data_IF_489168328964
#
_entry.id   IF_489168328964
#
_cell.length_a   1.000
_cell.length_b   1.000
_cell.length_c   1.000
_cell.angle_alpha   90.00
_cell.angle_beta   90.00
_cell.angle_gamma   90.00
#
_symmetry.space_group_name_H-M   'P 1'
#
loop_
_entity.id
_entity.type
_entity.pdbx_description
1 polymer ?
#
# COMPACT_ATOMS: atom_id res chain seq x y z
N UNK A 1 -3.27 14.94 -26.09
CA UNK A 1 -4.33 14.36 -24.74
C UNK A 1 -3.91 13.52 -24.13
N UNK A 2 -3.00 12.18 -24.62
CA UNK A 2 -2.38 10.95 -23.78
C UNK A 2 -1.80 11.48 -22.58
N UNK A 3 -0.53 12.39 -22.90
CA UNK A 3 0.08 12.72 -22.07
C UNK A 3 -0.52 13.75 -20.76
N UNK A 4 -1.28 14.69 -21.50
CA UNK A 4 -2.32 15.28 -20.83
C UNK A 4 -2.96 14.30 -19.20
N UNK A 5 -3.82 13.88 -19.68
CA UNK A 5 -4.67 12.14 -19.21
C UNK A 5 -3.27 11.75 -17.66
N UNK A 6 -1.94 11.45 -18.55
CA UNK A 6 -1.30 10.59 -17.84
C UNK A 6 -0.38 11.61 -16.46
N UNK A 7 -0.62 12.83 -16.62
CA UNK A 7 0.22 13.90 -16.07
C UNK A 7 -1.13 14.39 -15.06
N UNK A 8 -2.36 14.15 -15.61
CA UNK A 8 -3.57 14.75 -14.53
C UNK A 8 -3.48 13.73 -13.80
N UNK A 9 -3.63 12.47 -14.56
CA UNK A 9 -3.37 11.28 -13.28
C UNK A 9 -2.19 10.77 -12.65
N UNK A 10 -1.17 11.05 -12.48
CA UNK A 10 0.09 11.24 -11.95
C UNK A 10 0.19 12.34 -10.36
N UNK A 11 -0.65 13.04 -11.04
CA UNK A 11 -0.65 14.93 -9.77
C UNK A 11 -1.71 14.10 -8.82
N UNK A 12 -3.05 13.93 -9.21
CA UNK A 12 -3.86 13.80 -8.53
C UNK A 12 -3.24 12.50 -7.38
N UNK A 13 -3.11 11.22 -8.06
CA UNK A 13 -2.30 9.88 -7.43
C UNK A 13 -1.51 10.52 -5.90
N UNK A 14 -0.31 11.53 -7.16
CA UNK A 14 0.52 12.30 -5.81
C UNK A 14 -0.50 12.91 -4.44
N UNK A 15 -1.16 13.55 -5.06
CA UNK A 15 -1.93 14.58 -4.31
C UNK A 15 -3.08 13.53 -3.22
N UNK A 16 -3.39 12.24 -3.66
CA UNK A 16 -3.98 11.58 -2.82
C UNK A 16 -2.71 10.56 -2.10
N UNK A 17 -1.77 10.97 -2.51
CA UNK A 17 -0.58 9.76 -1.56
C UNK A 17 -0.57 10.49 -0.01
N UNK A 18 -0.10 12.23 -0.58
CA UNK A 18 0.24 12.88 0.05
C UNK A 18 -0.85 13.24 1.44
N UNK A 19 -1.87 13.16 1.04
CA UNK A 19 -3.25 13.37 2.04
C UNK A 19 -3.13 12.37 2.56
N UNK A 20 -3.21 10.72 2.33
CA UNK A 20 -2.97 10.06 3.24
C UNK A 20 -2.15 9.75 4.26
N UNK A 21 -1.21 10.63 3.90
CA UNK A 21 -0.26 10.73 5.17
C UNK A 21 -0.64 11.86 6.27
N UNK A 22 -1.12 12.60 5.78
CA UNK A 22 -1.48 13.57 6.71
C UNK A 22 -2.85 13.58 7.63
N UNK A 23 -3.60 12.85 6.53
CA UNK A 23 -4.95 12.60 7.47
C UNK A 23 -4.79 11.16 8.28
N UNK A 24 -3.55 10.67 8.22
CA UNK A 24 -3.44 9.91 8.81
C UNK A 24 -2.62 10.23 10.24
N UNK A 25 -1.66 11.12 10.12
CA UNK A 25 -1.65 11.79 11.25
C UNK A 25 -2.70 12.62 12.06
N UNK A 26 -3.24 13.39 11.68
CA UNK A 26 -4.72 13.66 11.80
C UNK A 26 -5.19 13.13 12.95
N UNK A 27 -5.50 11.90 12.45
CA UNK A 27 -6.25 10.77 12.91
C UNK A 27 -5.76 10.21 14.42
N UNK A 28 -4.49 10.51 14.66
CA UNK A 28 -4.02 9.92 15.76
C UNK A 28 -4.93 10.38 17.11
N UNK A 29 -4.82 9.97 18.40
CA UNK A 29 -4.75 10.33 19.44
C UNK A 29 -4.51 11.22 20.38
N UNK A 30 -4.79 12.05 21.47
CA UNK A 30 -3.69 12.96 21.64
C UNK A 30 -2.39 12.32 22.34
N UNK A 31 -2.82 10.97 22.68
CA UNK A 31 -1.47 10.05 23.10
C UNK A 31 -0.68 9.67 21.66
N UNK A 32 -0.64 9.66 20.79
CA UNK A 32 -0.33 9.57 19.79
C UNK A 32 -0.59 8.25 19.14
N UNK A 33 -1.26 7.65 19.92
CA UNK A 33 -2.15 6.01 19.20
C UNK A 33 -2.96 6.15 18.37
N UNK A 34 -3.28 5.45 17.92
CA UNK A 34 -4.46 5.32 16.55
C UNK A 34 -5.61 4.50 17.57
N UNK A 35 -7.04 5.20 17.66
CA UNK A 35 -7.69 4.67 18.23
C UNK A 35 -8.64 3.04 17.17
N UNK A 36 -8.29 2.93 15.94
CA UNK A 36 -8.53 1.64 15.14
C UNK A 36 -7.67 0.98 15.34
N UNK A 37 -7.59 -0.31 14.38
CA UNK A 37 -6.57 -1.22 14.26
C UNK A 37 -6.19 -1.22 13.03
N UNK A 38 -5.04 -0.63 12.62
CA UNK A 38 -4.21 -0.68 11.02
C UNK A 38 -4.70 -1.41 10.55
N UNK A 39 -4.69 -2.81 11.03
CA UNK A 39 -5.33 -4.09 9.66
C UNK A 39 -6.65 -4.32 9.11
N UNK A 40 -7.70 -3.19 10.11
CA UNK A 40 -8.98 -3.03 9.74
C UNK A 40 -8.84 -2.03 8.59
N UNK A 41 -7.85 -0.77 9.04
CA UNK A 41 -7.99 0.01 7.66
C UNK A 41 -7.80 -0.18 6.60
N UNK A 42 -6.77 -1.54 6.29
CA UNK A 42 -6.08 -1.71 5.28
C UNK A 42 -7.04 -2.87 4.35
N UNK A 43 -8.21 -3.49 5.04
CA UNK A 43 -8.94 -4.45 4.66
C UNK A 43 -10.35 -3.90 4.19
N UNK A 44 -10.33 -2.27 4.85
CA UNK A 44 -11.87 -1.79 4.42
C UNK A 44 -11.53 -1.24 2.98
N UNK A 45 -9.66 -0.61 2.43
CA UNK A 45 -9.14 -0.06 1.59
C UNK A 45 -9.74 -0.91 0.39
N UNK A 46 -8.74 -2.08 0.79
CA UNK A 46 -9.01 -3.18 -0.42
C UNK A 46 -10.80 -3.50 -0.77
N UNK A 47 -11.48 -3.34 0.54
CA UNK A 47 -12.91 -3.87 0.09
C UNK A 47 -13.49 -2.68 -0.62
N UNK A 48 -13.17 -1.25 -0.14
CA UNK A 48 -13.70 -0.04 -0.91
C UNK A 48 -13.44 -0.07 -2.38
N UNK A 49 -11.99 -0.74 -2.57
CA UNK A 49 -11.63 -0.72 -4.03
C UNK A 49 -11.62 -1.79 -4.65
N UNK A 50 -12.05 -3.21 -4.11
CA UNK A 50 -12.99 -3.99 -5.14
C UNK A 50 -14.98 -3.62 -5.30
N UNK A 51 -15.45 -2.48 -4.24
CA UNK A 51 -16.49 -2.41 -4.85
C UNK A 51 -16.41 -1.18 -5.97
N UNK A 52 -15.57 -0.14 -5.88
CA UNK A 52 -15.35 1.17 -6.87
C UNK A 52 -14.78 0.30 -8.34
N UNK A 53 -14.12 -0.91 -8.75
CA UNK A 53 -13.53 -1.46 -9.49
C UNK A 53 -15.19 -2.55 -10.16
N UNK A 54 -15.88 -3.11 -9.33
CA UNK A 54 -17.14 -3.78 -9.53
C UNK A 54 -18.19 -3.05 -10.07
N UNK A 55 -18.09 -1.65 -9.64
CA UNK A 55 -18.90 -0.59 -10.20
C UNK A 55 -18.64 -0.05 -11.48
N UNK A 56 -17.39 -0.14 -11.78
CA UNK A 56 -16.89 0.42 -13.00
C UNK A 56 -17.31 -0.81 -14.11
N UNK A 57 -16.48 -2.11 -13.72
CA UNK A 57 -17.35 -3.27 -14.32
C UNK A 57 -18.26 -3.46 -15.11
N UNK A 58 -19.09 -3.36 -13.93
CA UNK A 58 -20.60 -2.86 -14.11
C UNK A 58 -20.79 -2.45 -15.29
N UNK A 59 -20.68 -1.04 -15.03
CA UNK A 59 -21.01 0.23 -15.95
C UNK A 59 -20.40 -0.43 -17.56
N UNK A 60 -18.98 -1.22 -17.31
CA UNK A 60 -18.73 -1.59 -18.77
C UNK A 60 -19.38 -2.46 -19.71
N UNK A 61 -19.86 -3.30 -18.25
CA UNK A 61 -20.26 -4.63 -19.02
C UNK A 61 -21.97 -4.20 -19.10
N UNK A 62 -22.51 -3.29 -18.87
CA UNK A 62 -23.67 -3.03 -18.76
C UNK A 62 -25.31 -3.49 -17.43
N UNK A 63 -24.29 -5.04 -17.00
CA UNK A 63 -25.34 -5.56 -15.86
C UNK A 63 -23.87 -5.68 -14.62
N UNK A 64 -24.70 -5.86 -13.44
CA UNK A 64 -23.71 -6.59 -12.27
C UNK A 64 -23.60 -8.22 -12.59
N UNK A 65 -24.59 -8.99 -12.89
CA UNK A 65 -24.91 -10.09 -13.72
C UNK A 65 -23.30 -10.37 -14.45
N UNK A 66 -23.00 -9.69 -15.69
CA UNK A 66 -21.82 -9.98 -16.35
C UNK A 66 -21.13 -9.14 -15.73
N UNK A 67 -20.92 -8.65 -15.51
CA UNK A 67 -19.49 -8.27 -14.47
C UNK A 67 -19.05 -9.32 -13.85
N UNK A 68 -20.13 -10.22 -13.25
CA UNK A 68 -19.26 -11.13 -12.45
C UNK A 68 -19.07 -12.40 -13.19
N UNK A 69 -19.87 -12.41 -13.80
CA UNK A 69 -19.82 -13.57 -14.69
C UNK A 69 -18.77 -13.30 -15.50
N UNK A 70 -18.18 -12.10 -16.23
CA UNK A 70 -16.59 -12.09 -16.60
C UNK A 70 -15.87 -12.49 -15.92
N UNK A 71 -15.71 -12.12 -14.47
CA UNK A 71 -14.62 -12.32 -13.78
C UNK A 71 -14.86 -13.46 -13.17
N UNK A 72 -15.89 -14.44 -13.01
CA UNK A 72 -15.88 -16.43 -12.55
C UNK A 72 -15.67 -16.84 -13.21
N UNK A 73 -15.78 -16.50 -14.93
CA UNK A 73 -15.63 -17.27 -15.81
C UNK A 73 -13.89 -17.36 -16.40
N UNK A 74 -13.43 -16.67 -15.51
CA UNK A 74 -12.20 -16.46 -16.22
C UNK A 74 -11.25 -17.89 -15.04
N UNK A 75 -9.80 -18.39 -15.70
CA UNK A 75 -9.53 -19.86 -16.11
C UNK A 75 -8.65 -19.29 -14.46
N UNK A 76 -8.55 -20.79 -13.58
CA UNK A 76 -8.07 -20.31 -12.47
C UNK A 76 -6.64 -20.45 -12.79
N UNK A 77 -5.81 -20.31 -13.60
CA UNK A 77 -4.08 -19.91 -14.01
C UNK A 77 -4.49 -18.26 -13.62
N UNK A 78 -5.33 -17.71 -14.14
CA UNK A 78 -5.79 -16.00 -13.95
C UNK A 78 -5.35 -15.76 -12.69
N UNK A 79 -6.29 -16.30 -11.44
CA UNK A 79 -6.73 -16.15 -10.16
C UNK A 79 -5.27 -16.43 -8.95
N UNK A 80 -4.37 -17.50 -9.66
CA UNK A 80 -3.41 -17.78 -9.33
C UNK A 80 -2.08 -16.68 -9.37
N UNK A 81 -2.13 -16.33 -10.93
CA UNK A 81 -1.26 -15.19 -11.24
C UNK A 81 -1.42 -14.18 -10.20
N UNK A 82 -2.52 -13.26 -10.38
CA UNK A 82 -3.17 -12.28 -9.69
C UNK A 82 -2.55 -12.42 -7.86
N UNK A 83 -3.09 -14.17 -7.39
CA UNK A 83 -2.86 -14.10 -5.74
C UNK A 83 -1.10 -13.72 -5.47
N UNK A 84 -0.30 -13.41 -6.31
CA UNK A 84 1.16 -13.19 -6.35
C UNK A 84 1.31 -11.64 -5.59
N UNK A 85 0.47 -11.10 -6.22
CA UNK A 85 1.06 -9.41 -5.86
C UNK A 85 -0.06 -9.09 -4.41
N UNK A 86 -1.28 -9.67 -4.80
CA UNK A 86 -1.98 -9.05 -3.73
C UNK A 86 -1.53 -10.01 -2.02
N UNK A 87 -0.62 -11.37 -2.05
CA UNK A 87 -0.47 -11.97 -0.86
C UNK A 87 0.83 -10.27 -0.84
N UNK A 88 2.00 -10.32 -1.82
CA UNK A 88 2.99 -9.47 -1.47
C UNK A 88 2.30 -8.14 -0.74
N UNK A 89 1.27 -7.23 -1.60
CA UNK A 89 0.90 -6.40 -0.70
C UNK A 89 0.17 -6.28 0.53
N UNK A 90 -0.18 -7.60 0.86
CA UNK A 90 -0.74 -7.44 1.95
C UNK A 90 0.65 -7.79 2.86
N UNK A 91 1.16 -8.64 2.85
CA UNK A 91 3.08 -9.30 3.18
C UNK A 91 3.48 -7.58 3.86
N UNK A 92 3.21 -6.64 2.76
CA UNK A 92 3.76 -5.50 2.81
C UNK A 92 3.60 -4.35 3.89
N UNK A 93 2.28 -4.32 3.85
CA UNK A 93 1.49 -3.45 4.40
C UNK A 93 1.70 -4.42 6.02
N UNK A 94 2.13 -5.66 6.04
CA UNK A 94 2.04 -6.06 7.85
C UNK A 94 3.45 -5.54 8.39
N UNK A 95 4.47 -5.57 6.94
CA UNK A 95 5.83 -5.15 7.69
C UNK A 95 5.88 -4.13 8.04
N UNK A 96 5.22 -3.26 7.03
CA UNK A 96 5.16 -1.43 7.32
C UNK A 96 4.33 -1.65 8.80
N UNK A 97 3.96 -2.22 9.47
CA UNK A 97 3.21 -1.90 10.77
C UNK A 97 4.23 -2.81 11.44
N UNK A 98 4.97 -3.97 11.48
CA UNK A 98 5.99 -4.35 12.15
C UNK A 98 7.31 -3.64 12.07
N UNK A 99 7.87 -2.81 11.10
CA UNK A 99 8.53 -2.02 11.48
C UNK A 99 8.56 -0.64 12.29
N UNK A 100 7.15 -0.13 12.39
CA UNK A 100 7.08 0.88 13.15
C UNK A 100 7.08 0.26 14.76
N UNK A 101 7.20 -1.14 15.48
CA UNK A 101 7.33 -1.72 16.57
C UNK A 101 9.14 -1.52 16.80
N UNK A 102 9.82 -1.68 15.63
CA UNK A 102 11.07 -2.30 15.91
C UNK A 102 12.42 -0.81 15.27
N UNK A 103 11.77 0.21 14.59
CA UNK A 103 12.04 1.97 15.08
C UNK A 103 11.23 2.61 14.97
N UNK A 104 11.63 4.13 15.10
CA UNK A 104 11.41 4.64 15.26
C UNK A 104 10.45 5.39 14.16
N UNK A 105 9.83 6.48 13.52
CA UNK A 105 8.72 7.00 12.33
C UNK A 105 9.77 7.69 11.56
N UNK A 106 10.77 8.69 11.89
CA UNK A 106 11.91 9.33 11.24
C UNK A 106 12.79 8.29 10.77
N UNK A 107 13.20 7.80 11.54
CA UNK A 107 14.08 6.48 10.89
C UNK A 107 13.37 5.57 9.95
N UNK A 108 12.24 4.99 9.97
CA UNK A 108 11.33 4.57 8.99
C UNK A 108 11.15 4.92 7.64
N UNK A 109 10.71 6.60 7.93
CA UNK A 109 10.50 7.64 7.04
C UNK A 109 11.89 7.48 5.64
N UNK A 110 13.07 7.23 6.52
CA UNK A 110 14.59 7.41 6.15
C UNK A 110 14.54 6.02 4.91
N UNK A 111 14.74 5.62 5.75
CA UNK A 111 14.42 3.99 5.59
C UNK A 111 13.70 3.19 4.12
N UNK A 112 12.77 3.35 4.20
CA UNK A 112 11.83 2.94 3.25
C UNK A 112 12.25 3.31 1.77
N UNK A 113 12.97 4.58 1.94
CA UNK A 113 13.47 5.49 0.43
C UNK A 113 13.80 4.75 -0.37
N UNK A 114 15.21 3.23 0.42
CA UNK A 114 15.82 2.41 -0.25
C UNK A 114 14.93 1.74 -1.15
N UNK A 115 13.76 1.37 -1.37
CA UNK A 115 12.96 0.95 -1.92
C UNK A 115 12.46 1.71 -3.71
N UNK A 116 13.14 2.57 -3.52
CA UNK A 116 13.36 3.78 -4.75
C UNK A 116 14.24 2.98 -5.95
N UNK A 117 15.80 2.56 -5.23
CA UNK A 117 16.46 1.69 -5.96
C UNK A 117 16.08 0.27 -6.23
N UNK A 118 15.81 -1.04 -5.52
CA UNK A 118 15.36 -1.71 -5.09
C UNK A 118 14.55 -2.11 -6.10
N UNK A 119 13.32 -1.08 -6.58
CA UNK A 119 12.50 -0.84 -7.67
C UNK A 119 12.86 -1.34 -8.68
N UNK A 120 13.85 -0.02 -8.59
CA UNK A 120 15.22 -0.06 -10.35
C UNK A 120 15.90 -1.19 -10.42
N UNK A 121 16.12 -1.93 -9.58
CA UNK A 121 16.72 -3.56 -9.83
C UNK A 121 15.64 -4.61 -10.42
N UNK A 122 14.81 -4.38 -9.54
CA UNK A 122 13.58 -5.46 -9.70
C UNK A 122 13.05 -5.30 -10.85
N UNK A 123 12.96 -4.36 -11.39
CA UNK A 123 12.59 -3.79 -12.58
C UNK A 123 13.35 -4.36 -13.70
N UNK A 124 14.75 -3.80 -13.49
CA UNK A 124 15.52 -4.25 -14.43
C UNK A 124 15.72 -5.91 -14.56
N UNK A 125 15.88 -6.50 -13.75
CA UNK A 125 15.66 -8.02 -13.79
C UNK A 125 14.46 -8.91 -14.35
N UNK A 126 13.11 -7.91 -14.00
CA UNK A 126 11.74 -8.42 -14.72
C UNK A 126 11.51 -7.99 -15.87
N UNK A 127 12.34 -6.97 -16.37
CA UNK A 127 11.74 -6.17 -17.75
C UNK A 127 12.96 -6.84 -18.80
N UNK A 128 14.44 -6.77 -18.45
CA UNK A 128 15.40 -7.36 -18.78
C UNK A 128 15.81 -6.01 -19.97
N UNK A 129 15.61 -5.44 -19.77
CA UNK A 129 16.06 -3.94 -20.32
C UNK A 129 16.68 -3.07 -19.51
N UNK A 130 18.16 -2.49 -21.23
CA UNK A 130 19.14 -2.11 -20.55
C UNK A 130 18.48 -0.73 -19.60
N UNK A 131 19.36 -0.71 -18.83
CA UNK A 131 19.02 0.98 -17.88
C UNK A 131 20.67 1.12 -18.34
N UNK A 132 21.05 2.50 -19.09
CA UNK A 132 22.07 3.16 -19.23
C UNK A 132 22.22 3.88 -17.95
N UNK A 133 23.60 4.50 -17.56
CA UNK A 133 24.65 5.17 -16.18
C UNK A 133 23.48 6.33 -16.30
N UNK A 134 23.16 6.64 -17.34
CA UNK A 134 22.05 7.77 -17.25
C UNK A 134 20.28 8.24 -16.23
N UNK A 135 20.18 6.94 -16.28
CA UNK A 135 19.38 6.19 -15.79
C UNK A 135 19.40 5.43 -14.52
N UNK A 136 20.28 5.26 -14.17
CA UNK A 136 21.13 4.76 -12.80
C UNK A 136 21.15 6.08 -11.70
N UNK A 137 21.82 6.67 -12.69
CA UNK A 137 22.22 8.19 -11.46
C UNK A 137 20.89 9.21 -11.44
N UNK A 138 20.51 9.55 -12.72
CA UNK A 138 18.92 9.68 -12.46
C UNK A 138 18.24 8.96 -10.92
N UNK A 139 18.14 7.83 -10.76
CA UNK A 139 17.14 7.21 -9.40
C UNK A 139 18.56 7.01 -8.41
N UNK A 140 19.20 7.20 -8.17
CA UNK A 140 20.48 7.33 -7.33
C UNK A 140 20.30 8.77 -6.87
N UNK A 141 20.19 10.05 -7.70
CA UNK A 141 19.91 11.75 -7.39
C UNK A 141 18.57 11.57 -6.51
N UNK A 142 17.59 10.94 -7.42
CA UNK A 142 16.05 10.72 -6.56
C UNK A 142 16.08 10.24 -5.67
N UNK A 143 16.98 9.13 -5.31
CA UNK A 143 16.94 8.33 -4.08
C UNK A 143 17.65 9.41 -2.89
N UNK A 144 18.80 10.40 -3.15
CA UNK A 144 19.26 10.83 -2.11
C UNK A 144 18.08 12.15 -1.80
N UNK A 145 18.04 13.07 -3.10
CA UNK A 145 16.98 13.82 -2.59
C UNK A 145 15.47 13.46 -2.01
N UNK A 146 15.03 11.94 -1.88
CA UNK A 146 13.96 11.42 -1.34
C UNK A 146 14.27 11.38 0.31
N UNK A 147 15.59 10.85 0.58
CA UNK A 147 16.31 10.92 1.95
C UNK A 147 16.26 12.16 2.62
N UNK A 148 16.64 12.97 1.35
CA UNK A 148 17.00 14.77 2.20
C UNK A 148 15.85 14.69 2.58
N UNK A 149 14.74 14.64 2.05
CA UNK A 149 13.13 14.96 2.31
C UNK A 149 12.83 14.55 3.40
N UNK A 150 12.69 13.49 3.43
CA UNK A 150 12.26 12.79 4.57
C UNK A 150 13.32 12.93 6.12
N UNK A 151 14.60 13.73 5.92
CA UNK A 151 15.50 13.60 7.00
C UNK A 151 14.91 14.30 8.39
N UNK A 152 14.72 14.12 9.35
CA UNK A 152 14.54 14.91 10.75
C UNK A 152 15.44 16.12 10.60
N UNK A 153 14.01 17.55 10.68
CA UNK A 153 14.16 18.86 10.71
C UNK A 153 14.40 19.03 12.26
N UNK A 154 13.81 18.46 13.37
CA UNK A 154 14.14 18.91 14.61
C UNK A 154 15.03 18.01 15.10
N UNK A 155 16.06 18.64 15.70
CA UNK A 155 17.13 18.46 16.71
C UNK A 155 16.25 17.47 17.66
N UNK A 156 16.57 15.71 17.46
CA UNK A 156 16.09 15.05 18.70
C UNK A 156 16.23 15.29 20.16
N UNK A 157 14.68 15.90 20.99
CA UNK A 157 15.09 16.78 22.40
C UNK A 157 15.70 15.26 23.07
N UNK A 158 16.27 16.20 23.81
CA UNK A 158 17.55 15.58 25.12
C UNK A 158 16.97 14.23 24.99
N UNK A 159 18.29 12.84 24.57
CA UNK A 159 18.33 11.66 24.80
C UNK A 159 17.26 10.98 23.99
N UNK A 160 16.10 11.57 22.73
CA UNK A 160 15.36 10.49 22.04
C UNK A 160 16.10 10.53 20.96
N UNK A 161 17.27 9.86 20.48
CA UNK A 161 18.25 9.54 19.00
C UNK A 161 17.34 8.57 18.45
N UNK A 162 17.61 8.93 16.94
CA UNK A 162 17.29 8.09 16.22
C UNK A 162 17.51 6.15 16.67
N UNK A 163 16.11 5.36 16.65
CA UNK A 163 16.19 4.42 17.30
C UNK A 163 15.58 3.41 15.88
N UNK A 164 16.81 2.34 15.80
CA UNK A 164 16.43 0.79 15.52
C UNK A 164 17.16 -0.13 15.66
N UNK A 165 16.31 -1.18 15.96
CA UNK A 165 16.72 -2.54 16.68
C UNK A 165 17.61 -3.45 15.48
N UNK A 166 18.05 -3.84 16.00
CA UNK A 166 19.11 -5.00 15.13
C UNK A 166 18.01 -5.69 14.07
N UNK A 167 16.72 -6.44 14.87
CA UNK A 167 15.55 -6.28 14.20
C UNK A 167 14.95 -6.19 12.95
N UNK A 168 14.71 -4.94 13.56
CA UNK A 168 14.13 -3.73 12.52
C UNK A 168 15.11 -3.44 11.15
N UNK A 169 16.40 -3.54 10.96
CA UNK A 169 17.28 -3.02 10.18
C UNK A 169 17.02 -4.94 9.29
N UNK A 170 16.86 -6.14 9.57
CA UNK A 170 16.51 -6.78 8.90
C UNK A 170 14.98 -7.08 7.95
N UNK A 171 13.98 -6.26 9.24
CA UNK A 171 12.45 -6.27 8.51
C UNK A 171 11.88 -5.02 7.23
N UNK A 172 13.16 -4.25 7.96
CA UNK A 172 13.29 -3.14 6.03
C UNK A 172 13.64 -3.35 5.19
N UNK A 173 14.63 -4.27 5.30
CA UNK A 173 15.34 -4.69 4.01
C UNK A 173 14.54 -6.09 3.16
N UNK A 174 13.75 -6.56 3.85
CA UNK A 174 12.59 -7.35 3.40
C UNK A 174 11.42 -6.47 2.95
N UNK A 175 11.27 -5.56 3.65
CA UNK A 175 10.25 -4.62 3.42
C UNK A 175 10.23 -4.18 2.17
N UNK A 176 11.39 -3.79 1.42
CA UNK A 176 11.81 -2.81 0.52
C UNK A 176 11.71 -3.41 -0.80
N UNK A 177 12.48 -5.03 -0.39
CA UNK A 177 12.63 -5.94 -1.73
C UNK A 177 10.93 -6.47 -1.90
N UNK A 178 10.14 -6.49 -1.02
CA UNK A 178 8.79 -6.55 -0.48
C UNK A 178 8.02 -6.25 -1.72
N UNK A 179 7.97 -4.68 -1.46
CA UNK A 179 7.50 -3.76 -2.08
C UNK A 179 7.98 -3.40 -3.64
N UNK A 180 9.17 -3.10 -3.78
CA UNK A 180 9.81 -3.36 -5.30
C UNK A 180 9.20 -4.50 -5.93
N UNK A 181 8.89 -5.81 -5.63
CA UNK A 181 8.36 -6.76 -6.18
C UNK A 181 6.94 -7.04 -6.36
N UNK A 182 6.20 -6.61 -5.27
CA UNK A 182 4.81 -6.44 -5.45
C UNK A 182 4.45 -5.36 -6.62
N UNK A 183 5.13 -4.08 -6.90
CA UNK A 183 4.98 -3.31 -7.55
C UNK A 183 5.50 -3.55 -9.06
N UNK A 184 6.42 -3.89 -9.37
CA UNK A 184 7.21 -4.30 -10.58
C UNK A 184 6.24 -5.59 -11.10
N UNK A 185 5.97 -7.03 -10.16
CA UNK A 185 5.27 -8.13 -10.68
C UNK A 185 3.80 -7.40 -11.40
N UNK A 186 3.35 -6.46 -10.36
CA UNK A 186 1.89 -6.00 -10.98
C UNK A 186 2.06 -5.58 -12.46
N UNK A 187 2.84 -4.72 -12.39
CA UNK A 187 3.23 -4.03 -13.90
C UNK A 187 3.55 -4.58 -14.43
N UNK A 188 4.20 -5.79 -14.35
CA UNK A 188 4.91 -6.94 -15.41
C UNK A 188 3.09 -7.69 -15.84
N UNK A 189 2.15 -8.08 -14.63
CA UNK A 189 0.89 -8.90 -14.63
C UNK A 189 -0.18 -7.99 -16.04
N UNK A 190 -0.35 -6.77 -15.67
CA UNK A 190 -0.91 -6.10 -16.43
C UNK A 190 -0.29 -5.93 -18.15
N UNK A 191 0.53 -5.64 -18.17
CA UNK A 191 1.88 -5.05 -19.16
C UNK A 191 1.60 -6.24 -20.32
N UNK A 192 1.78 -7.53 -20.21
CA UNK A 192 2.16 -9.16 -20.15
C UNK A 192 1.34 -10.05 -20.44
N UNK A 193 0.49 -10.25 -19.44
CA UNK A 193 -0.28 -11.49 -19.12
C UNK A 193 -2.19 -10.96 -18.96
N UNK A 194 -2.22 -9.78 -18.39
CA UNK A 194 -3.62 -9.44 -18.83
C UNK A 194 -3.53 -7.65 -19.84
N UNK A 195 -2.97 -7.71 -20.82
CA UNK A 195 -2.70 -6.53 -21.76
C UNK A 195 -3.91 -6.42 -22.46
N UNK A 196 -5.28 -7.43 -22.78
CA UNK A 196 -6.02 -7.06 -23.32
C UNK A 196 -7.34 -7.59 -22.60
N UNK A 197 -6.94 -7.64 -21.59
CA UNK A 197 -8.41 -7.93 -20.41
C UNK A 197 -8.60 -6.34 -19.61
N UNK A 198 -10.13 -6.28 -19.56
CA UNK A 198 -10.57 -5.22 -18.79
C UNK A 198 -9.52 -4.66 -17.71
N UNK A 199 -9.22 -3.81 -17.43
CA UNK A 199 -8.55 -3.19 -16.27
C UNK A 199 -9.12 -3.63 -14.59
N UNK A 200 -10.37 -3.37 -15.06
CA UNK A 200 -11.68 -3.71 -13.77
C UNK A 200 -11.76 -5.18 -13.82
N UNK A 201 -11.87 -5.59 -14.20
CA UNK A 201 -12.15 -7.10 -14.21
C UNK A 201 -10.70 -7.84 -13.33
N UNK A 202 -9.50 -7.46 -13.86
CA UNK A 202 -8.28 -7.81 -13.30
C UNK A 202 -8.09 -6.89 -11.51
N UNK A 203 -8.35 -5.88 -11.64
CA UNK A 203 -8.57 -5.03 -10.54
C UNK A 203 -9.50 -6.01 -9.52
N UNK A 204 -10.99 -6.80 -9.59
CA UNK A 204 -11.52 -6.94 -8.94
C UNK A 204 -11.12 -8.80 -8.46
N UNK A 205 -10.75 -9.13 -9.50
CA UNK A 205 -9.73 -10.69 -9.04
C UNK A 205 -8.76 -10.16 -8.15
N UNK A 206 -8.11 -9.11 -8.46
CA UNK A 206 -6.74 -8.45 -7.16
C UNK A 206 -7.01 -8.76 -5.92
N UNK A 207 -8.45 -7.97 -5.84
CA UNK A 207 -9.05 -7.09 -4.77
C UNK A 207 -9.57 -8.08 -3.94
N UNK A 208 -10.24 -9.10 -4.81
CA UNK A 208 -10.69 -10.43 -3.72
C UNK A 208 -9.75 -10.93 -3.00
N UNK A 209 -8.67 -11.98 -3.64
CA UNK A 209 -7.62 -12.27 -3.43
C UNK A 209 -7.04 -11.25 -1.69
N UNK A 210 -7.02 -10.11 -2.61
CA UNK A 210 -6.40 -8.75 -1.47
C UNK A 210 -7.58 -9.01 -0.10
N UNK A 211 -8.79 -8.93 -0.23
CA UNK A 211 -9.88 -9.05 1.12
C UNK A 211 -9.43 -10.36 1.62
N UNK A 212 -9.23 -11.28 0.97
CA UNK A 212 -9.31 -12.70 1.58
C UNK A 212 -7.90 -12.99 2.20
N UNK A 213 -7.05 -12.47 1.99
CA UNK A 213 -5.68 -12.52 2.63
C UNK A 213 -5.56 -11.37 4.32
N UNK A 214 -6.12 -10.21 3.43
CA UNK A 214 -6.18 -9.35 4.86
C UNK A 214 -7.00 -10.01 6.32
N UNK A 215 -8.09 -9.97 5.57
CA UNK A 215 -9.46 -11.00 6.56
C UNK A 215 -8.42 -12.13 7.19
N UNK A 216 -7.78 -13.12 6.64
CA UNK A 216 -7.62 -14.09 6.77
C UNK A 216 -6.31 -13.81 8.16
N UNK A 217 -5.54 -13.06 8.15
CA UNK A 217 -4.50 -12.55 8.68
C UNK A 217 -4.86 -11.84 9.70
N UNK A 218 -6.01 -10.59 9.76
CA UNK A 218 -7.21 -10.24 11.15
C UNK A 218 -7.18 -11.43 11.54
N UNK A 219 -8.04 -12.50 11.05
CA UNK A 219 -8.86 -13.32 12.33
C UNK A 219 -7.58 -14.51 12.51
N UNK A 220 -6.24 -14.73 11.97
CA UNK A 220 -5.26 -15.45 12.56
C UNK A 220 -4.55 -14.78 13.91
N UNK A 221 -4.61 -13.30 13.95
CA UNK A 221 -4.28 -12.49 15.29
C UNK A 221 -5.28 -13.17 16.32
N UNK A 222 -4.54 -13.02 17.54
CA UNK A 222 -5.52 -13.32 18.82
C UNK A 222 -6.88 -12.09 19.38
N UNK A 223 -7.58 -11.89 19.44
CA UNK A 223 -8.24 -11.01 19.39
C UNK A 223 -7.62 -10.37 20.70
N UNK A 224 -7.43 -9.12 20.58
CA UNK A 224 -6.58 -8.06 21.24
C UNK A 224 -7.57 -7.68 21.30
N UNK A 225 -7.97 -6.78 23.02
CA UNK A 225 -9.17 -5.89 23.26
C UNK A 225 -10.12 -5.02 22.42
N UNK A 226 -8.65 -4.26 21.35
CA UNK A 226 -9.24 -3.62 20.18
C UNK A 226 -9.73 -3.93 18.89
N UNK A 227 -10.03 -5.78 18.72
CA UNK A 227 -10.12 -5.62 17.46
C UNK A 227 -11.70 -5.70 17.01
N UNK A 228 -12.34 -5.41 17.69
CA UNK A 228 -13.87 -4.44 16.61
C UNK A 228 -14.76 -4.01 18.29
N UNK A 229 -13.97 -3.04 18.87
CA UNK A 229 -14.99 -2.31 19.62
C UNK A 229 -15.48 -0.83 18.57
N UNK A 230 -16.63 -0.55 18.84
CA UNK A 230 -17.08 -0.11 17.59
C UNK A 230 -17.58 1.38 18.00
N UNK A 231 -17.24 2.05 16.73
CA UNK A 231 -16.77 3.51 16.02
C UNK A 231 -18.68 4.33 17.10
N UNK A 232 -18.79 3.08 17.10
CA UNK A 232 -20.45 3.69 18.10
C UNK A 232 -19.96 4.11 19.51
N UNK A 233 -19.11 3.34 19.79
CA UNK A 233 -18.86 3.63 21.42
C UNK A 233 -18.23 4.95 21.66
N UNK A 234 -17.30 5.48 20.62
CA UNK A 234 -16.71 6.75 20.75
C UNK A 234 -17.63 7.88 20.58
N UNK A 235 -18.69 7.50 19.96
CA UNK A 235 -19.67 8.90 19.90
C UNK A 235 -20.94 9.07 21.40
N UNK A 236 -20.65 7.65 21.78
CA UNK A 236 -21.98 8.14 23.15
C UNK A 236 -20.86 8.03 24.32
N UNK A 237 -19.58 8.35 24.47
CA UNK A 237 -19.06 8.62 25.29
C UNK A 237 -18.63 10.03 25.58
N UNK A 238 -18.76 11.28 24.56
CA UNK A 238 -18.43 12.51 24.45
C UNK A 238 -19.76 13.22 24.04
N UNK A 239 -21.17 13.25 24.90
CA UNK A 239 -22.60 14.47 24.45
C UNK A 239 -21.52 15.41 24.34
N UNK A 240 -22.19 16.73 23.64
CA UNK A 240 -21.88 17.91 23.48
C UNK A 240 -21.97 18.62 24.85
N UNK A 241 -21.28 19.09 25.18
CA UNK A 241 -21.57 19.94 26.74
C UNK A 241 -22.62 20.80 26.10
N UNK A 242 -23.69 21.14 26.81
CA UNK A 242 -24.70 21.96 26.63
C UNK A 242 -24.25 23.77 26.92
N UNK A 243 -23.80 24.56 25.99
CA UNK A 243 -23.38 25.75 26.22
C UNK A 243 -24.38 26.61 27.17
#
# INVERSE_FOLDING_TARGET
WRALRAAVLFCLGSICYALLGILSQLSKSDDGSYAYSLPSVVLLAEFTKLWISLGFLTVDKGSFTEALSDVTGTSVKSWLVFALPSVLYSLNNNLDMLNNQHMDPATEQVLVQAKILTTGVVWWWVFGREMGARKWCGLLLLFVGAVSAGWPQEAPAEGKRMHIDSFGVFLILIYVWVSASAGVYNEWLYKNFSKDENIHSCNVRLYIIGCAVNLSAHLSREPSAAGLLPFWKLIKSNPPEPL
#
